data_IF_812305157386
#
_entry.id   IF_812305157386
#
_cell.length_a   1.000
_cell.length_b   1.000
_cell.length_c   1.000
_cell.angle_alpha   90.00
_cell.angle_beta   90.00
_cell.angle_gamma   90.00
#
_symmetry.space_group_name_H-M   'P 1'
#
loop_
_entity.id
_entity.type
_entity.pdbx_description
1 polymer ?
#
# COMPACT_ATOMS: atom_id res chain seq x y z
N UNK A 1 -8.55 -31.52 -20.69
CA UNK A 1 -7.42 -31.15 -20.14
C UNK A 1 -7.68 -29.90 -18.67
N UNK A 2 -7.85 -30.08 -17.95
CA UNK A 2 -8.01 -29.27 -17.18
C UNK A 2 -6.55 -28.42 -16.70
N UNK A 3 -6.36 -27.02 -17.46
CA UNK A 3 -5.48 -26.22 -17.34
C UNK A 3 -5.86 -25.53 -15.77
N UNK A 4 -4.90 -26.02 -14.78
CA UNK A 4 -4.99 -25.41 -13.39
C UNK A 4 -4.37 -24.56 -13.63
N UNK A 5 -5.09 -23.50 -13.06
CA UNK A 5 -5.36 -22.01 -13.24
C UNK A 5 -3.58 -21.52 -12.51
N UNK A 6 -2.37 -21.05 -13.64
CA UNK A 6 -1.24 -20.58 -13.16
C UNK A 6 -1.53 -19.68 -11.86
N UNK A 7 -1.00 -20.17 -10.68
CA UNK A 7 -0.44 -19.29 -9.44
C UNK A 7 0.43 -19.43 -8.53
N UNK A 8 1.29 -18.10 -9.08
CA UNK A 8 2.70 -18.26 -8.48
C UNK A 8 2.66 -17.27 -7.35
N UNK A 9 3.33 -17.56 -5.69
CA UNK A 9 3.64 -17.12 -4.93
C UNK A 9 4.78 -16.47 -4.33
N UNK A 10 5.43 -15.65 -4.16
CA UNK A 10 6.87 -14.74 -3.79
C UNK A 10 6.25 -14.68 -2.57
N UNK A 11 7.22 -14.99 -1.77
CA UNK A 11 7.49 -14.63 -0.41
C UNK A 11 8.76 -13.85 -0.47
N UNK A 12 8.52 -12.79 0.54
CA UNK A 12 9.55 -11.48 0.72
C UNK A 12 9.54 -11.54 2.44
N UNK A 13 11.57 -11.31 2.51
CA UNK A 13 11.63 -11.48 3.83
C UNK A 13 11.07 -9.67 4.45
N UNK A 14 9.88 -9.43 4.27
CA UNK A 14 9.06 -8.13 5.18
C UNK A 14 8.16 -8.70 5.92
N UNK A 15 8.29 -7.79 7.44
CA UNK A 15 7.43 -8.28 7.88
C UNK A 15 6.33 -8.07 8.10
N UNK A 16 6.23 -6.47 7.77
CA UNK A 16 5.02 -5.36 7.66
C UNK A 16 4.68 -5.03 6.12
N UNK A 17 3.53 -4.51 5.93
CA UNK A 17 2.74 -3.96 4.46
C UNK A 17 3.62 -2.62 4.37
N UNK A 18 3.97 -1.92 5.07
CA UNK A 18 4.99 -0.54 4.84
C UNK A 18 5.87 -0.93 4.75
N UNK A 19 6.71 -1.76 5.26
CA UNK A 19 8.37 -1.86 5.18
C UNK A 19 8.11 -2.62 3.63
N UNK A 20 7.21 -3.05 3.09
CA UNK A 20 7.52 -4.10 2.09
C UNK A 20 7.80 -2.74 0.72
N UNK A 21 6.04 -1.64 1.26
CA UNK A 21 5.86 -0.60 0.20
C UNK A 21 7.54 0.39 0.16
N UNK A 22 7.89 0.42 1.59
CA UNK A 22 9.27 1.13 1.06
C UNK A 22 10.62 0.66 0.45
N UNK A 23 10.86 -0.91 1.00
CA UNK A 23 11.66 -1.66 0.53
C UNK A 23 12.14 -1.54 -1.28
N UNK A 24 10.39 -1.76 -1.99
CA UNK A 24 9.86 -2.62 -3.12
C UNK A 24 9.50 -1.73 -3.65
N UNK A 25 8.65 -0.14 -3.48
CA UNK A 25 8.23 0.94 -4.05
C UNK A 25 8.86 0.67 -5.66
N UNK A 26 9.78 0.59 -6.29
CA UNK A 26 10.27 0.82 -7.29
C UNK A 26 10.08 -0.60 -8.13
N UNK A 27 9.38 -1.61 -7.13
CA UNK A 27 9.39 -2.74 -8.24
C UNK A 27 7.75 -2.51 -8.43
N UNK A 28 7.19 -1.61 -7.97
CA UNK A 28 5.70 -1.64 -8.46
C UNK A 28 5.30 -0.57 -8.52
N UNK A 29 4.41 -0.29 -9.73
CA UNK A 29 3.73 0.80 -10.71
C UNK A 29 2.33 0.55 -10.57
N UNK A 30 1.76 1.78 -10.77
CA UNK A 30 0.21 1.96 -10.94
C UNK A 30 -0.53 0.95 -11.30
N UNK A 31 0.29 0.92 -12.64
CA UNK A 31 -0.34 -0.78 -13.40
C UNK A 31 0.29 -1.51 -13.89
N UNK A 32 1.35 -1.94 -13.29
CA UNK A 32 2.29 -3.23 -13.23
C UNK A 32 3.22 -3.35 -12.27
N UNK A 33 3.50 -4.55 -11.79
CA UNK A 33 4.51 -5.21 -11.25
C UNK A 33 5.44 -6.05 -11.46
N UNK A 34 6.82 -6.15 -10.93
CA UNK A 34 8.09 -6.38 -11.34
C UNK A 34 7.93 -7.62 -10.05
N UNK A 35 8.23 -8.97 -10.52
CA UNK A 35 7.90 -10.21 -9.30
C UNK A 35 9.30 -10.60 -9.51
N UNK A 36 10.30 -10.09 -8.47
CA UNK A 36 11.51 -10.20 -8.88
C UNK A 36 12.20 -11.53 -7.71
N UNK A 37 12.35 -12.60 -8.73
CA UNK A 37 12.77 -14.03 -8.41
C UNK A 37 11.45 -14.59 -8.80
N UNK A 38 10.74 -14.15 -9.48
CA UNK A 38 10.12 -15.05 -10.46
C UNK A 38 10.68 -15.82 -11.67
N UNK A 39 10.27 -17.32 -12.05
CA UNK A 39 10.62 -18.11 -13.14
C UNK A 39 9.90 -16.80 -14.49
N UNK A 40 10.78 -16.90 -15.39
CA UNK A 40 10.84 -16.99 -17.18
C UNK A 40 9.30 -17.61 -17.12
N UNK A 41 8.78 -16.72 -17.96
CA UNK A 41 7.18 -17.11 -18.58
C UNK A 41 7.02 -16.23 -19.80
N UNK A 42 6.26 -16.96 -20.82
CA UNK A 42 6.31 -16.71 -22.33
C UNK A 42 5.09 -14.68 -21.52
N UNK A 43 5.45 -13.92 -22.60
CA UNK A 43 4.67 -12.89 -22.65
C UNK A 43 3.27 -13.04 -22.87
N UNK A 44 2.18 -12.47 -22.62
CA UNK A 44 1.06 -12.84 -22.65
C UNK A 44 -0.03 -13.47 -22.02
N UNK A 45 0.82 -14.16 -21.20
CA UNK A 45 0.00 -15.40 -20.16
C UNK A 45 -0.52 -14.20 -19.52
N UNK A 46 -2.00 -14.97 -18.68
CA UNK A 46 -2.63 -14.33 -17.59
C UNK A 46 -2.15 -14.95 -16.29
N UNK A 47 -1.64 -15.19 -15.20
CA UNK A 47 -1.34 -16.15 -14.31
C UNK A 47 -2.22 -15.01 -12.83
N UNK A 48 -2.04 -15.82 -12.29
CA UNK A 48 -2.44 -15.30 -10.65
C UNK A 48 -1.47 -15.23 -9.57
N UNK A 49 -1.32 -13.71 -9.42
CA UNK A 49 0.45 -13.91 -8.88
C UNK A 49 -0.37 -13.01 -7.17
N UNK A 50 0.84 -13.65 -6.01
CA UNK A 50 0.66 -13.47 -4.98
C UNK A 50 1.87 -12.96 -3.82
N UNK A 51 1.85 -11.93 -3.43
CA UNK A 51 2.97 -11.68 -2.55
C UNK A 51 2.85 -11.68 -0.93
N UNK A 52 3.37 -12.71 -0.74
CA UNK A 52 3.20 -12.81 1.06
C UNK A 52 4.22 -12.59 1.74
N UNK A 53 4.71 -11.73 3.22
CA UNK A 53 5.42 -11.06 3.92
C UNK A 53 5.50 -12.36 4.71
N UNK A 54 6.99 -12.05 5.41
CA UNK A 54 7.76 -13.34 5.66
C UNK A 54 6.72 -13.56 6.48
N UNK A 55 5.98 -13.01 7.52
CA UNK A 55 4.94 -13.16 8.31
C UNK A 55 3.91 -14.90 7.75
N UNK A 56 4.22 -14.60 6.11
CA UNK A 56 3.05 -15.37 5.66
C UNK A 56 1.61 -15.25 5.69
N UNK A 57 2.24 -13.29 6.13
CA UNK A 57 0.65 -13.07 4.99
C UNK A 57 0.71 -12.01 4.23
N UNK A 58 -0.99 -12.40 2.83
CA UNK A 58 -0.90 -12.17 1.57
C UNK A 58 -0.97 -10.61 1.63
N UNK A 59 0.23 -9.82 1.09
CA UNK A 59 -0.34 -8.27 0.58
C UNK A 59 -0.66 -7.57 -0.28
N UNK A 60 0.12 -8.47 -1.16
CA UNK A 60 -0.34 -8.35 -2.99
C UNK A 60 -0.79 -9.43 -3.44
N UNK A 61 -2.24 -9.51 -3.76
CA UNK A 61 -3.26 -10.72 -4.68
C UNK A 61 -3.43 -9.71 -5.76
N UNK A 62 -3.50 -10.62 -7.19
CA UNK A 62 -3.98 -10.27 -8.23
C UNK A 62 -4.22 -11.18 -9.42
N UNK A 63 -4.46 -10.97 -10.49
CA UNK A 63 -4.32 -11.49 -11.50
C UNK A 63 -3.37 -10.57 -12.71
N UNK A 64 -2.40 -11.30 -12.99
CA UNK A 64 -1.37 -10.23 -14.24
C UNK A 64 -0.94 -10.78 -15.09
N UNK A 65 -0.99 -9.56 -16.51
CA UNK A 65 -0.31 -10.42 -17.87
C UNK A 65 0.89 -10.68 -17.75
N UNK A 66 1.90 -11.48 -18.17
CA UNK A 66 3.16 -10.98 -18.24
C UNK A 66 3.24 -9.91 -19.58
N UNK A 67 4.23 -9.10 -19.32
CA UNK A 67 4.66 -8.10 -20.54
C UNK A 67 6.18 -8.59 -20.96
N UNK A 68 6.86 -8.79 -20.00
CA UNK A 68 8.11 -9.15 -20.00
C UNK A 68 8.89 -10.24 -18.59
N UNK A 69 9.76 -11.02 -19.29
CA UNK A 69 10.85 -11.15 -18.77
C UNK A 69 11.99 -10.66 -18.30
N UNK A 70 12.64 -10.17 -17.61
CA UNK A 70 14.04 -9.35 -17.27
C UNK A 70 14.87 -10.23 -16.38
N UNK A 71 15.56 -10.30 -17.11
CA UNK A 71 17.19 -11.04 -16.60
C UNK A 71 17.91 -10.52 -15.23
N UNK A 72 17.46 -8.89 -15.48
CA UNK A 72 18.26 -7.90 -14.59
C UNK A 72 16.80 -7.06 -13.96
N UNK A 73 15.47 -7.95 -13.74
CA UNK A 73 14.63 -6.34 -12.85
C UNK A 73 14.97 -5.67 -11.88
N UNK A 74 15.23 -5.62 -10.58
CA UNK A 74 15.53 -5.19 -9.49
C UNK A 74 16.99 -5.87 -8.37
N UNK A 75 17.67 -4.56 -8.34
CA UNK A 75 19.08 -5.04 -7.63
C UNK A 75 19.81 -6.33 -8.39
N UNK A 76 20.01 -6.04 -9.67
CA UNK A 76 20.45 -7.51 -10.83
C UNK A 76 19.81 -8.48 -10.58
N UNK A 77 18.75 -9.13 -9.63
CA UNK A 77 17.98 -10.05 -9.41
C UNK A 77 16.76 -10.19 -10.92
N UNK A 78 16.48 -10.95 -11.22
CA UNK A 78 15.48 -11.44 -12.65
C UNK A 78 14.31 -11.63 -11.95
N UNK A 79 13.61 -10.68 -12.55
CA UNK A 79 12.22 -10.15 -12.64
C UNK A 79 11.29 -10.41 -13.30
N UNK A 80 9.63 -11.01 -13.34
CA UNK A 80 9.05 -10.87 -14.46
C UNK A 80 7.88 -9.83 -14.33
N UNK A 81 7.94 -9.32 -15.48
CA UNK A 81 6.92 -7.82 -15.73
C UNK A 81 5.42 -8.08 -15.65
N UNK A 82 4.72 -7.83 -15.25
CA UNK A 82 3.39 -8.13 -15.18
C UNK A 82 2.25 -6.81 -14.99
N UNK A 83 1.48 -6.27 -16.17
CA UNK A 83 0.46 -5.90 -15.98
C UNK A 83 -0.41 -5.96 -15.51
N UNK A 84 -1.30 -5.33 -14.69
CA UNK A 84 -2.25 -5.55 -13.31
C UNK A 84 -4.03 -5.83 -14.61
N UNK A 85 -3.96 -6.93 -14.55
CA UNK A 85 -5.75 -7.23 -15.55
C UNK A 85 -6.66 -7.46 -14.49
N UNK A 86 -6.47 -7.84 -13.40
CA UNK A 86 -7.43 -7.98 -12.16
C UNK A 86 -6.84 -7.49 -10.58
N UNK A 87 -7.13 -7.09 -9.95
CA UNK A 87 -6.42 -7.12 -8.48
C UNK A 87 -7.43 -6.66 -7.85
N UNK A 88 -6.97 -7.44 -6.23
CA UNK A 88 -7.96 -7.53 -5.47
C UNK A 88 -8.57 -6.29 -4.58
N UNK A 89 -9.28 -5.56 -3.93
CA UNK A 89 -9.75 -4.47 -3.32
C UNK A 89 -8.86 -4.07 -2.51
N UNK A 90 -8.23 -4.95 -1.60
CA UNK A 90 -7.07 -4.67 -0.45
C UNK A 90 -6.14 -4.60 -1.18
N UNK A 91 -5.40 -5.02 -2.09
CA UNK A 91 -4.26 -4.85 -3.47
C UNK A 91 -4.28 -3.67 -3.85
N UNK A 92 -5.20 -3.45 -4.43
CA UNK A 92 -5.36 -2.04 -4.93
C UNK A 92 -5.07 -0.99 -4.39
N UNK A 93 -5.66 -0.96 -3.04
CA UNK A 93 -5.61 0.29 -2.18
C UNK A 93 -3.74 0.00 -1.69
N UNK A 94 -3.42 -0.71 -1.51
CA UNK A 94 -1.42 -1.10 -1.21
C UNK A 94 -0.90 -0.19 -2.57
N UNK A 95 -1.39 -0.67 -3.65
CA UNK A 95 -0.40 -0.26 -5.46
C UNK A 95 -1.16 1.22 -4.85
N UNK A 96 -2.21 1.34 -4.68
CA UNK A 96 -2.49 3.25 -4.67
C UNK A 96 -1.72 4.12 -3.78
N UNK A 97 -1.49 3.31 -2.38
CA UNK A 97 -0.83 4.25 -1.59
C UNK A 97 1.03 4.24 -1.75
N UNK A 98 1.08 3.19 -2.68
CA UNK A 98 2.51 2.50 -2.83
C UNK A 98 2.84 3.88 -3.88
N UNK A 99 1.90 4.38 -4.95
CA UNK A 99 2.04 5.17 -6.11
C UNK A 99 2.26 6.44 -5.14
N UNK A 100 0.94 7.18 -4.25
CA UNK A 100 0.99 7.90 -3.51
C UNK A 100 1.96 8.43 -2.92
N UNK A 101 2.55 7.57 -2.28
CA UNK A 101 4.50 7.50 -1.69
C UNK A 101 5.43 8.11 -2.63
N UNK A 102 5.21 7.49 -3.43
CA UNK A 102 6.19 7.75 -4.88
C UNK A 102 6.04 9.19 -5.84
N UNK A 103 4.75 9.20 -5.77
CA UNK A 103 4.72 11.08 -6.34
C UNK A 103 4.63 11.80 -4.79
N UNK A 104 4.33 11.18 -3.89
CA UNK A 104 4.74 12.42 -2.42
C UNK A 104 5.86 12.65 -2.41
N UNK A 105 6.95 11.83 -2.86
CA UNK A 105 8.04 12.46 -2.47
C UNK A 105 8.17 13.93 -3.37
N UNK A 106 7.65 13.97 -4.33
CA UNK A 106 8.02 15.10 -5.54
C UNK A 106 6.72 16.02 -5.78
N UNK A 107 7.13 16.85 -4.85
CA UNK A 107 5.96 18.16 -5.37
C UNK A 107 4.83 18.22 -5.06
N UNK A 108 4.16 18.96 -4.25
CA UNK A 108 2.64 20.09 -4.26
C UNK A 108 1.56 19.18 -4.73
N UNK A 109 0.18 19.03 -4.77
CA UNK A 109 -0.86 18.55 -5.17
C UNK A 109 -1.17 19.39 -6.61
N UNK A 110 -1.27 18.62 -7.57
CA UNK A 110 -1.88 19.26 -8.87
C UNK A 110 -3.02 19.48 -8.02
N UNK A 111 -3.13 21.16 -8.51
CA UNK A 111 -4.47 22.48 -8.46
C UNK A 111 -5.15 21.96 -9.44
N UNK A 112 -6.05 21.66 -9.52
CA UNK A 112 -7.20 21.64 -10.07
C UNK A 112 -6.82 21.70 -11.56
N UNK A 113 -7.28 21.64 -12.84
CA UNK A 113 -7.11 22.53 -13.86
C UNK A 113 -8.20 23.21 -14.21
N UNK A 114 -8.11 24.77 -13.79
CA UNK A 114 -8.72 25.77 -14.58
C UNK A 114 -9.74 26.55 -13.51
N UNK A 115 -9.66 27.39 -13.51
CA UNK A 115 -9.54 29.20 -13.18
C UNK A 115 -8.50 29.79 -12.96
N UNK A 116 -8.24 30.92 -13.85
CA UNK A 116 -7.45 31.61 -13.90
C UNK A 116 -7.93 32.61 -12.88
N UNK A 117 -7.47 33.01 -11.55
CA UNK A 117 -7.68 34.37 -11.04
C UNK A 117 -7.15 35.27 -11.47
N UNK A 118 -7.70 36.75 -12.32
CA UNK A 118 -7.25 37.77 -13.05
C UNK A 118 -5.98 38.02 -12.45
N UNK A 119 -5.16 38.52 -12.56
CA UNK A 119 -3.97 39.32 -12.53
C UNK A 119 -4.78 40.83 -11.51
N UNK A 120 -4.84 41.21 -10.63
CA UNK A 120 -3.83 42.26 -10.06
C UNK A 120 -5.16 43.40 -9.65
N UNK A 121 -5.30 43.64 -8.21
CA UNK A 121 -5.52 45.00 -8.05
C UNK A 121 -5.36 44.99 -6.44
N UNK A 122 -4.60 45.99 -5.86
CA UNK A 122 -3.88 46.17 -4.47
C UNK A 122 -4.91 46.83 -3.40
N UNK A 123 -3.62 46.18 -2.42
CA UNK A 123 -4.14 45.95 -0.58
C UNK A 123 -4.97 47.49 -0.49
N UNK A 124 -5.90 47.21 0.37
CA UNK A 124 -6.84 48.32 0.87
C UNK A 124 -7.03 47.90 2.71
N UNK A 125 -6.07 48.33 3.28
CA UNK A 125 -5.67 48.47 4.78
C UNK A 125 -6.84 49.55 5.40
N UNK A 126 -8.25 48.82 5.78
CA UNK A 126 -8.68 50.24 7.03
C UNK A 126 -9.68 49.42 7.21
N UNK A 127 -9.69 49.14 8.77
CA UNK A 127 -10.71 48.87 9.72
C UNK A 127 -11.84 48.27 9.51
N UNK A 128 -12.87 47.44 10.71
CA UNK A 128 -11.91 47.60 12.17
C UNK A 128 -12.98 46.96 12.90
N UNK A 129 -12.52 45.54 13.78
CA UNK A 129 -13.49 45.14 14.99
C UNK A 129 -14.75 44.64 14.76
N UNK A 130 -14.75 43.46 15.48
CA UNK A 130 -15.82 42.61 16.47
C UNK A 130 -15.13 41.48 16.44
N UNK A 131 -14.31 41.08 17.17
CA UNK A 131 -14.85 40.66 18.95
C UNK A 131 -16.44 39.92 18.71
N UNK A 132 -16.14 38.61 18.48
CA UNK A 132 -17.49 37.17 18.82
C UNK A 132 -17.27 36.49 19.77
N UNK A 133 -16.46 36.57 21.05
CA UNK A 133 -15.85 35.57 21.76
C UNK A 133 -17.72 34.75 22.24
N UNK A 134 -17.11 33.17 22.08
CA UNK A 134 -18.01 32.46 22.25
C UNK A 134 -17.94 30.95 22.30
N UNK A 135 -16.44 30.55 23.00
CA UNK A 135 -16.95 29.59 23.99
C UNK A 135 -17.50 28.43 24.06
N UNK A 136 -17.34 27.25 23.97
CA UNK A 136 -17.90 26.10 24.40
C UNK A 136 -16.72 24.86 23.92
N UNK A 137 -15.67 24.75 24.83
CA UNK A 137 -15.26 23.15 25.44
C UNK A 137 -15.30 22.27 24.24
N UNK A 138 -14.12 21.56 24.43
CA UNK A 138 -13.48 20.19 23.83
C UNK A 138 -13.54 19.39 24.87
N UNK A 139 -15.03 18.35 24.98
CA UNK A 139 -14.91 17.56 26.01
C UNK A 139 -14.58 16.07 25.29
N UNK A 140 -12.90 15.55 26.50
CA UNK A 140 -12.40 14.52 25.67
C UNK A 140 -13.11 13.27 26.48
N UNK A 141 -13.60 12.75 25.59
CA UNK A 141 -14.36 11.49 25.35
C UNK A 141 -13.44 10.16 26.16
N UNK A 142 -12.89 10.44 27.55
CA UNK A 142 -12.49 9.04 27.75
C UNK A 142 -12.47 7.88 27.32
N UNK A 143 -12.20 7.12 27.03
CA UNK A 143 -12.11 5.67 26.89
C UNK A 143 -12.10 5.24 28.20
N UNK A 144 -13.04 4.78 29.09
CA UNK A 144 -13.00 3.51 29.93
C UNK A 144 -12.46 2.47 29.33
N UNK A 145 -11.39 1.76 30.46
CA UNK A 145 -10.45 0.84 30.54
C UNK A 145 -11.39 -0.42 30.27
N UNK A 146 -10.66 -1.65 29.64
CA UNK A 146 -11.16 -2.78 29.75
C UNK A 146 -9.70 -3.76 29.46
N UNK A 147 -8.73 -3.92 29.94
CA UNK A 147 -7.53 -4.36 30.70
C UNK A 147 -7.93 -6.00 31.00
N UNK A 148 -8.26 -7.41 30.17
CA UNK A 148 -8.50 -8.45 31.18
C UNK A 148 -6.85 -9.02 31.30
N UNK A 149 -6.45 -8.68 33.04
CA UNK A 149 -6.04 -9.64 33.54
C UNK A 149 -6.53 -10.89 33.54
N UNK A 150 -5.89 -12.13 32.73
CA UNK A 150 -6.37 -13.32 33.41
C UNK A 150 -4.82 -13.76 33.66
N UNK A 151 -4.73 -13.68 34.71
CA UNK A 151 -3.60 -14.07 35.95
C UNK A 151 -4.59 -15.56 36.18
N UNK A 152 -4.48 -16.64 35.48
CA UNK A 152 -4.51 -18.13 36.14
C UNK A 152 -3.83 -18.95 35.32
N UNK A 153 -2.19 -19.54 35.75
CA UNK A 153 -1.66 -20.85 35.96
C UNK A 153 -2.73 -21.05 37.75
N UNK A 154 -2.99 -22.13 37.98
CA UNK A 154 -2.24 -23.62 38.02
C UNK A 154 -2.87 -24.82 37.48
N UNK A 155 -2.54 -26.08 37.31
CA UNK A 155 -1.86 -27.35 38.49
C UNK A 155 -1.25 -28.00 37.41
N UNK A 156 -0.09 -28.53 38.41
CA UNK A 156 0.53 -29.87 37.83
C UNK A 156 -0.25 -30.99 38.04
N UNK A 157 -0.77 -32.32 37.58
CA UNK A 157 -0.73 -33.32 37.87
C UNK A 157 0.44 -34.39 37.95
N UNK A 158 0.83 -34.61 38.86
CA UNK A 158 1.80 -35.48 39.01
C UNK A 158 0.77 -36.94 39.55
N UNK A 159 0.99 -37.87 38.52
CA UNK A 159 1.15 -39.33 38.39
C UNK A 159 1.49 -40.04 37.35
N UNK A 160 2.36 -41.05 37.44
CA UNK A 160 2.90 -42.16 38.41
C UNK A 160 3.88 -42.95 38.18
#
# INVERSE_FOLDING_TARGET
MTDKPVAIRIARPHSTEDDYLTHELDTLTRSSVILVGANSRPAGVVLRFEVTLATGRPVLRGEGRVVEYKAEAFRGLPGLVLRFTKLDPKSKQLVDRAHAMREGGGKIPPSSPGIPPAAGSEPSIGSAIVEGVAHVDPEPEHKPAEEPKAEAAPVTPSVE
#
